data_IF_741127568821
#
_entry.id   IF_741127568821
#
_cell.length_a   1.000
_cell.length_b   1.000
_cell.length_c   1.000
_cell.angle_alpha   90.00
_cell.angle_beta   90.00
_cell.angle_gamma   90.00
#
_symmetry.space_group_name_H-M   'P 1'
#
loop_
_entity.id
_entity.type
_entity.pdbx_description
1 polymer ?
#
# COMPACT_ATOMS: atom_id res chain seq x y z
N UNK A 1 -2.78 -45.87 -17.03
CA UNK A 1 -2.34 -44.44 -16.66
C UNK A 1 -2.81 -43.63 -17.51
N UNK A 2 -3.96 -43.91 -18.20
CA UNK A 2 -5.08 -42.96 -19.15
C UNK A 2 -5.80 -42.61 -18.05
N UNK A 3 -6.09 -43.01 -16.98
CA UNK A 3 -7.37 -43.37 -15.94
C UNK A 3 -7.32 -42.04 -15.07
N UNK A 4 -5.59 -41.56 -14.69
CA UNK A 4 -5.44 -40.44 -13.52
C UNK A 4 -5.24 -39.18 -14.24
N UNK A 5 -5.04 -39.11 -15.33
CA UNK A 5 -5.32 -37.86 -16.30
C UNK A 5 -6.70 -37.16 -16.57
N UNK A 6 -7.50 -38.04 -16.94
CA UNK A 6 -9.11 -37.83 -17.01
C UNK A 6 -9.70 -37.16 -16.14
N UNK A 7 -9.09 -37.86 -14.65
CA UNK A 7 -9.91 -37.44 -13.46
C UNK A 7 -8.90 -36.03 -12.96
N UNK A 8 -8.09 -35.47 -13.50
CA UNK A 8 -7.32 -34.30 -13.46
C UNK A 8 -7.89 -33.45 -14.66
N UNK A 9 -8.42 -33.71 -15.83
CA UNK A 9 -9.00 -32.89 -16.21
C UNK A 9 -10.16 -32.34 -16.46
N UNK A 10 -11.26 -33.24 -15.57
CA UNK A 10 -12.61 -33.39 -14.26
C UNK A 10 -12.21 -32.43 -13.62
N UNK A 11 -11.19 -32.19 -13.05
CA UNK A 11 -11.03 -31.39 -11.37
C UNK A 11 -10.36 -29.92 -12.17
N UNK A 12 -9.78 -29.84 -13.06
CA UNK A 12 -9.52 -28.66 -13.77
C UNK A 12 -10.65 -27.87 -14.57
N UNK A 13 -11.52 -28.64 -15.46
CA UNK A 13 -12.69 -28.35 -16.54
C UNK A 13 -13.95 -28.33 -15.03
N UNK A 14 -14.14 -28.46 -13.87
CA UNK A 14 -15.14 -28.26 -13.19
C UNK A 14 -14.63 -26.80 -12.02
N UNK A 15 -13.39 -26.84 -11.96
CA UNK A 15 -12.61 -25.29 -12.00
C UNK A 15 -12.61 -24.21 -12.68
N UNK A 16 -13.91 -24.05 -13.84
CA UNK A 16 -13.69 -23.01 -13.98
C UNK A 16 -14.68 -22.25 -13.15
N UNK A 17 -13.95 -20.47 -12.78
CA UNK A 17 -13.46 -20.10 -13.66
C UNK A 17 -12.29 -19.10 -12.97
N UNK A 18 -10.91 -19.22 -12.41
CA UNK A 18 -10.31 -18.31 -11.30
C UNK A 18 -10.28 -17.32 -12.89
N UNK A 19 -10.73 -16.73 -12.92
CA UNK A 19 -10.99 -15.39 -13.48
C UNK A 19 -9.89 -14.20 -12.59
N UNK A 20 -8.65 -14.30 -13.06
CA UNK A 20 -7.78 -13.34 -12.51
C UNK A 20 -8.25 -11.80 -12.76
N UNK A 21 -9.22 -11.19 -11.60
CA UNK A 21 -9.39 -10.05 -11.65
C UNK A 21 -8.04 -9.57 -11.40
N UNK A 22 -7.61 -8.58 -12.31
CA UNK A 22 -6.47 -7.61 -12.02
C UNK A 22 -6.74 -6.66 -11.07
N UNK A 23 -5.80 -6.28 -10.13
CA UNK A 23 -6.31 -5.04 -9.28
C UNK A 23 -6.63 -3.80 -9.53
N UNK A 24 -7.78 -3.17 -9.19
CA UNK A 24 -7.29 -1.69 -9.66
C UNK A 24 -6.25 -0.98 -9.43
N UNK A 25 -5.49 -0.24 -10.47
CA UNK A 25 -4.34 0.45 -9.98
C UNK A 25 -4.33 1.12 -8.97
N UNK A 26 -3.34 1.20 -7.96
CA UNK A 26 -3.44 2.82 -7.00
C UNK A 26 -4.01 3.43 -7.34
N UNK A 27 -4.31 4.41 -6.51
CA UNK A 27 -4.12 5.96 -6.75
C UNK A 27 -3.04 6.84 -6.49
N UNK A 28 -3.12 7.36 -7.45
CA UNK A 28 -2.15 8.59 -6.96
C UNK A 28 -2.30 9.43 -6.42
N UNK A 29 -0.49 9.37 -5.44
CA UNK A 29 -0.61 10.37 -4.27
C UNK A 29 -0.03 11.62 -4.29
N UNK A 30 -0.27 12.87 -4.12
CA UNK A 30 -0.04 13.87 -4.03
C UNK A 30 1.54 14.33 -3.14
N UNK A 31 2.41 14.92 -3.49
CA UNK A 31 3.75 14.60 -3.14
C UNK A 31 4.40 13.40 -2.80
N UNK A 32 4.07 12.48 -3.54
CA UNK A 32 5.06 11.31 -3.41
C UNK A 32 6.11 11.09 -3.49
N UNK A 33 6.79 10.34 -2.66
CA UNK A 33 8.38 10.14 -2.69
C UNK A 33 8.49 8.47 -2.77
N UNK A 34 9.55 7.95 -3.26
CA UNK A 34 9.45 6.76 -4.08
C UNK A 34 10.85 5.90 -2.95
N UNK A 35 10.73 5.17 -2.46
CA UNK A 35 11.79 3.98 -2.26
C UNK A 35 11.87 3.03 -3.14
N UNK A 36 12.73 2.63 -3.84
CA UNK A 36 13.08 0.92 -3.96
C UNK A 36 13.40 -0.13 -2.70
N UNK A 37 12.62 -0.95 -3.40
CA UNK A 37 13.15 -2.20 -2.05
C UNK A 37 13.98 -3.55 -3.23
N UNK A 38 13.33 -3.29 -4.33
CA UNK A 38 13.96 -4.56 -5.13
C UNK A 38 14.04 -4.24 -6.49
N UNK A 39 14.86 -3.64 -6.98
CA UNK A 39 14.70 -2.91 -8.65
C UNK A 39 14.12 -4.42 -9.33
N UNK A 40 15.04 -4.89 -9.73
CA UNK A 40 14.38 -6.29 -10.39
C UNK A 40 13.24 -7.17 -10.09
N UNK A 41 12.50 -6.89 -8.68
CA UNK A 41 11.28 -7.60 -8.73
C UNK A 41 10.13 -6.46 -8.81
N UNK A 42 10.43 -5.55 -9.12
CA UNK A 42 9.79 -4.01 -8.93
C UNK A 42 9.08 -3.53 -8.12
N UNK A 43 9.59 -4.00 -6.85
CA UNK A 43 8.77 -3.66 -5.42
C UNK A 43 9.87 -2.07 -4.68
N UNK A 44 8.47 -1.35 -4.99
CA UNK A 44 8.45 0.21 -4.38
C UNK A 44 7.74 0.33 -3.00
N UNK A 45 8.20 1.09 -2.05
CA UNK A 45 7.51 1.63 -1.21
C UNK A 45 7.02 3.42 -1.28
N UNK A 46 6.14 3.82 -1.76
CA UNK A 46 5.85 5.37 -1.73
C UNK A 46 5.56 6.19 -0.11
N UNK A 47 5.35 6.99 -0.43
CA UNK A 47 4.94 7.70 1.06
C UNK A 47 3.99 9.47 0.31
N UNK A 48 3.09 9.37 0.25
CA UNK A 48 2.42 10.55 -0.49
C UNK A 48 1.17 10.89 0.67
N UNK A 49 0.74 11.52 0.15
CA UNK A 49 -0.52 12.51 0.90
C UNK A 49 -1.77 11.49 -0.44
N UNK A 50 -3.27 11.09 0.46
CA UNK A 50 -4.34 10.66 -0.21
C UNK A 50 -5.55 11.83 -0.22
N UNK A 51 -5.78 12.54 -1.49
CA UNK A 51 -6.74 13.35 -1.78
C UNK A 51 -7.78 12.91 -1.44
N UNK A 52 -8.03 11.70 -1.42
CA UNK A 52 -9.48 10.86 -0.82
C UNK A 52 -9.53 10.87 0.54
N UNK A 53 -8.34 10.87 1.05
CA UNK A 53 -8.78 10.97 2.93
C UNK A 53 -7.71 12.08 3.39
N UNK A 54 -8.38 13.36 3.19
CA UNK A 54 -8.25 14.54 3.63
C UNK A 54 -6.87 15.17 3.79
N UNK A 55 -5.65 14.49 2.94
CA UNK A 55 -4.43 14.87 2.58
C UNK A 55 -3.70 13.96 3.90
N UNK A 56 -4.01 12.28 4.32
CA UNK A 56 -3.32 12.04 5.43
C UNK A 56 -2.13 11.42 4.33
N UNK A 57 -1.36 11.24 5.40
CA UNK A 57 -0.21 10.79 4.57
C UNK A 57 -0.35 8.94 4.02
N UNK A 58 -0.37 8.29 3.39
CA UNK A 58 -0.69 7.06 3.54
C UNK A 58 0.89 6.55 2.55
N UNK A 59 1.37 5.13 3.61
CA UNK A 59 2.44 4.66 2.52
C UNK A 59 1.84 3.52 2.65
N UNK A 60 2.43 3.53 0.74
CA UNK A 60 1.98 2.31 0.14
C UNK A 60 3.16 1.37 -0.95
N UNK A 61 2.82 0.18 -0.66
CA UNK A 61 3.92 -0.74 -1.44
C UNK A 61 3.60 -1.05 -2.54
N UNK A 62 3.93 -0.97 -3.28
CA UNK A 62 3.64 -1.74 -4.80
C UNK A 62 4.52 -2.85 -5.04
N UNK A 63 4.18 -3.50 -5.80
CA UNK A 63 4.94 -4.92 -6.54
C UNK A 63 4.08 -4.59 -7.67
N UNK A 64 4.98 -5.46 -9.28
CA UNK A 64 3.96 -5.74 -10.40
C UNK A 64 2.13 -5.99 -10.52
N UNK A 65 1.80 -6.62 -9.56
CA UNK A 65 0.89 -7.72 -9.66
C UNK A 65 -0.63 -7.10 -8.78
N UNK A 66 0.20 -6.20 -7.40
CA UNK A 66 -0.80 -5.89 -5.88
C UNK A 66 -0.13 -4.58 -5.54
N UNK A 67 -0.47 -4.23 -4.93
CA UNK A 67 0.01 -3.28 -4.21
C UNK A 67 -0.81 -3.09 -2.42
N UNK A 68 -0.38 -2.17 -1.58
CA UNK A 68 -1.05 -2.36 -0.13
C UNK A 68 -0.64 -0.86 0.20
N UNK A 69 -2.21 0.12 0.38
CA UNK A 69 -2.01 0.51 1.04
C UNK A 69 -1.82 0.71 2.74
N UNK A 70 -1.16 1.40 4.00
CA UNK A 70 -1.23 1.37 4.88
C UNK A 70 -1.11 3.00 5.54
N UNK A 71 -1.33 3.01 6.93
CA UNK A 71 -1.36 4.05 7.67
C UNK A 71 0.30 4.37 7.54
N UNK A 72 0.76 5.42 8.29
CA UNK A 72 1.94 5.84 8.44
C UNK A 72 2.33 4.89 9.73
N UNK A 73 1.54 5.40 10.50
CA UNK A 73 1.20 4.80 11.97
C UNK A 73 1.49 2.83 12.15
N UNK A 74 0.83 2.31 11.34
CA UNK A 74 1.27 0.95 11.19
C UNK A 74 2.70 0.36 10.47
N UNK A 75 3.15 1.47 9.72
CA UNK A 75 4.27 1.66 8.94
C UNK A 75 5.44 1.29 10.60
N UNK A 76 5.28 2.60 11.02
CA UNK A 76 5.95 2.97 12.47
C UNK A 76 5.97 1.57 13.52
N UNK A 77 4.90 1.10 13.64
CA UNK A 77 4.80 0.16 14.20
C UNK A 77 5.52 -1.34 13.07
N UNK A 78 5.30 -1.53 12.42
CA UNK A 78 6.29 -2.73 11.40
C UNK A 78 8.41 -2.20 12.06
N UNK A 79 8.49 -1.00 12.20
CA UNK A 79 9.84 -0.77 12.55
C UNK A 79 9.97 -1.00 13.35
N UNK A 80 8.77 -1.08 14.34
CA UNK A 80 9.19 -1.12 16.12
C UNK A 80 9.07 -2.70 16.54
N UNK A 81 8.34 -3.69 15.52
CA UNK A 81 8.52 -5.10 15.47
C UNK A 81 9.82 -5.42 14.81
N UNK A 82 10.85 -4.54 14.40
CA UNK A 82 11.36 -5.22 13.04
C UNK A 82 12.67 -6.34 13.81
N UNK A 83 13.01 -6.51 15.05
CA UNK A 83 13.66 -7.61 15.40
C UNK A 83 13.54 -8.73 15.92
N UNK A 84 11.82 -8.68 15.81
CA UNK A 84 10.89 -9.56 16.37
C UNK A 84 10.63 -10.86 14.65
N UNK A 85 10.72 -9.01 13.68
CA UNK A 85 10.41 -9.51 12.05
C UNK A 85 11.41 -10.25 11.94
N UNK A 86 12.78 -10.28 11.99
CA UNK A 86 13.65 -10.58 11.28
C UNK A 86 14.46 -11.89 11.63
N UNK A 87 13.73 -11.85 13.31
CA UNK A 87 14.50 -12.90 14.01
C UNK A 87 13.85 -14.15 13.31
N UNK A 88 12.49 -13.94 13.06
CA UNK A 88 11.51 -15.28 12.78
C UNK A 88 12.17 -15.41 11.33
N UNK A 89 12.03 -14.33 10.04
CA UNK A 89 12.36 -15.01 8.74
C UNK A 89 14.16 -14.93 8.58
N UNK A 90 14.89 -15.19 9.96
CA UNK A 90 16.30 -15.35 9.70
C UNK A 90 16.40 -16.88 9.91
N UNK A 91 15.43 -17.44 10.48
CA UNK A 91 15.05 -18.93 10.99
C UNK A 91 15.31 -20.03 9.68
N UNK A 92 15.54 -21.32 10.07
CA UNK A 92 14.71 -22.29 9.19
C UNK A 92 13.61 -22.36 8.99
N UNK A 93 13.35 -22.59 7.80
CA UNK A 93 12.06 -22.22 7.09
C UNK A 93 11.43 -23.67 8.06
N UNK A 94 10.27 -23.37 9.36
CA UNK A 94 9.39 -24.34 9.55
C UNK A 94 8.45 -24.64 9.16
N UNK A 95 7.85 -26.17 8.81
CA UNK A 95 7.15 -26.82 7.82
C UNK A 95 5.58 -26.09 7.86
N UNK A 96 5.12 -25.25 8.93
CA UNK A 96 3.91 -24.37 8.81
C UNK A 96 3.85 -23.92 10.27
N UNK A 97 3.85 -22.45 10.84
CA UNK A 97 3.42 -21.73 11.54
C UNK A 97 3.50 -19.98 10.68
N UNK A 98 2.11 -19.92 10.64
CA UNK A 98 1.94 -18.76 10.20
C UNK A 98 1.55 -18.08 11.21
N UNK A 99 2.51 -17.13 11.38
CA UNK A 99 2.83 -16.11 12.73
C UNK A 99 2.36 -14.59 12.29
N UNK A 100 1.29 -14.42 13.15
CA UNK A 100 0.93 -13.10 13.32
C UNK A 100 1.32 -12.14 14.14
N UNK A 101 1.62 -10.95 13.32
CA UNK A 101 2.69 -10.08 14.43
C UNK A 101 2.31 -8.52 14.75
N UNK A 102 1.10 -8.30 14.05
CA UNK A 102 0.04 -7.32 13.79
C UNK A 102 -1.23 -7.06 12.90
N UNK A 103 -2.18 -6.70 13.65
CA UNK A 103 -3.56 -6.63 12.93
C UNK A 103 -4.26 -5.61 13.50
N UNK A 104 -4.71 -4.85 12.48
CA UNK A 104 -5.73 -3.89 12.46
C UNK A 104 -7.24 -4.12 11.57
N UNK A 105 -8.38 -3.33 12.07
CA UNK A 105 -9.46 -3.38 10.77
C UNK A 105 -9.17 -3.95 9.87
N UNK A 106 -7.74 -2.91 9.35
CA UNK A 106 -7.93 -2.88 7.49
C UNK A 106 -7.05 -3.59 7.07
N UNK A 107 -5.80 -3.99 7.87
CA UNK A 107 -4.41 -4.52 7.21
C UNK A 107 -4.08 -5.48 8.39
N UNK A 108 -3.88 -6.37 7.70
CA UNK A 108 -2.83 -7.52 8.88
C UNK A 108 -1.08 -7.89 8.16
N UNK A 109 -0.33 -7.95 9.22
CA UNK A 109 0.90 -8.11 8.96
C UNK A 109 1.30 -9.74 9.45
N UNK A 110 1.62 -10.91 8.39
CA UNK A 110 2.03 -12.30 9.34
C UNK A 110 3.04 -12.44 8.52
N UNK A 111 3.59 -13.88 8.99
CA UNK A 111 4.73 -14.30 7.77
C UNK A 111 4.32 -15.60 7.01
N UNK A 112 4.48 -16.44 6.10
CA UNK A 112 4.03 -17.14 5.56
C UNK A 112 5.06 -18.16 4.55
N UNK A 113 5.50 -19.08 5.37
CA UNK A 113 6.50 -19.95 4.24
C UNK A 113 5.90 -19.94 2.63
N UNK A 114 7.03 -19.31 1.45
CA UNK A 114 6.59 -19.49 0.46
C UNK A 114 7.76 -20.09 -0.59
N UNK A 115 7.91 -21.18 -1.96
CA UNK A 115 8.88 -21.41 -2.21
C UNK A 115 10.33 -21.60 -1.38
N UNK A 116 9.98 -22.87 -0.35
CA UNK A 116 10.74 -22.53 0.69
C UNK A 116 11.63 -21.12 1.44
N UNK A 117 11.28 -20.60 1.43
CA UNK A 117 11.38 -19.23 2.08
C UNK A 117 10.57 -18.24 3.40
N UNK A 118 10.99 -18.11 4.02
CA UNK A 118 10.09 -17.43 5.28
C UNK A 118 9.81 -15.60 4.46
N UNK A 119 8.67 -15.63 4.33
CA UNK A 119 7.63 -13.67 4.09
C UNK A 119 7.19 -13.51 4.89
N UNK A 120 7.21 -12.34 5.11
CA UNK A 120 6.53 -11.66 5.46
C UNK A 120 5.54 -10.51 4.35
N UNK A 121 4.43 -10.98 4.96
CA UNK A 121 3.24 -10.98 4.49
C UNK A 121 2.22 -9.66 5.02
N UNK A 122 2.21 -8.88 4.13
CA UNK A 122 1.10 -7.66 4.36
C UNK A 122 0.12 -7.68 3.77
N UNK A 123 -1.04 -7.95 3.96
CA UNK A 123 -2.25 -8.32 3.76
C UNK A 123 -3.39 -7.04 3.76
N UNK A 124 -4.17 -6.64 3.22
CA UNK A 124 -5.22 -5.59 3.16
C UNK A 124 -6.55 -6.49 3.65
N UNK A 125 -7.72 -5.95 4.33
CA UNK A 125 -8.56 -6.84 4.47
C UNK A 125 -9.39 -6.29 4.06
N UNK A 126 -9.63 -5.04 3.71
CA UNK A 126 -10.62 -4.24 2.88
C UNK A 126 -10.79 -4.70 1.26
N UNK A 127 -9.62 -4.99 1.12
CA UNK A 127 -9.47 -5.48 -0.81
C UNK A 127 -8.71 -7.33 -0.97
N UNK A 128 -9.98 -7.71 -1.06
CA UNK A 128 -9.55 -9.26 -1.08
C UNK A 128 -8.46 -9.49 -2.30
N UNK A 129 -7.60 -10.33 -1.73
CA UNK A 129 -6.63 -11.14 -2.60
C UNK A 129 -5.19 -9.75 -2.39
N UNK A 130 -5.89 -8.75 -2.03
CA UNK A 130 -4.29 -7.99 -1.88
C UNK A 130 -3.46 -7.97 -0.72
N UNK A 131 -2.60 -8.63 -1.29
CA UNK A 131 -1.57 -8.77 -0.55
C UNK A 131 -0.21 -9.19 -1.17
N UNK A 132 0.96 -8.51 -0.39
CA UNK A 132 2.07 -7.92 -0.49
C UNK A 132 3.39 -9.68 -0.04
N UNK A 133 4.47 -9.76 -0.13
CA UNK A 133 5.20 -10.36 0.04
C UNK A 133 7.01 -9.82 0.03
N UNK A 134 7.13 -9.42 1.37
CA UNK A 134 8.68 -9.11 1.26
C UNK A 134 9.99 -10.21 1.96
N UNK A 135 10.79 -10.51 1.07
CA UNK A 135 11.42 -11.78 1.75
C UNK A 135 12.90 -11.01 2.10
N UNK A 136 13.59 -11.93 2.70
CA UNK A 136 14.74 -11.35 3.62
C UNK A 136 15.70 -10.19 3.32
N UNK A 137 15.87 -9.98 1.41
CA UNK A 137 16.07 -8.99 1.05
C UNK A 137 15.83 -7.70 0.73
N UNK A 138 14.29 -7.60 0.59
CA UNK A 138 13.34 -6.73 1.27
C UNK A 138 13.33 -6.03 2.50
N UNK A 139 13.36 -7.02 3.18
CA UNK A 139 13.30 -6.38 4.93
C UNK A 139 14.55 -5.83 5.46
N UNK A 140 15.85 -6.36 4.47
CA UNK A 140 17.06 -5.67 5.24
C UNK A 140 17.00 -4.29 4.72
N UNK A 141 16.94 -4.22 2.80
CA UNK A 141 16.79 -2.89 2.39
C UNK A 141 15.75 -2.26 3.06
N UNK A 142 14.53 -2.20 3.77
CA UNK A 142 13.79 -1.98 4.25
C UNK A 142 13.96 -1.06 5.45
N UNK A 143 15.08 -1.87 6.12
CA UNK A 143 15.24 -1.79 7.96
C UNK A 143 16.79 -0.38 7.28
N UNK A 144 17.47 -0.91 6.34
CA UNK A 144 18.62 0.04 6.10
C UNK A 144 17.85 1.77 5.60
N UNK A 145 16.56 1.46 4.95
CA UNK A 145 15.69 2.94 4.33
C UNK A 145 14.96 3.51 5.40
N UNK A 146 14.94 3.02 6.86
CA UNK A 146 14.04 3.08 7.81
C UNK A 146 14.11 4.42 8.36
N UNK A 147 15.21 4.95 8.66
CA UNK A 147 15.42 6.69 8.85
C UNK A 147 14.81 7.60 7.83
N UNK A 148 15.40 7.50 6.51
CA UNK A 148 14.90 8.29 5.32
C UNK A 148 13.47 8.09 5.21
N UNK A 149 12.52 7.18 5.64
CA UNK A 149 11.33 6.71 5.41
C UNK A 149 10.80 7.54 6.47
N UNK A 150 11.06 7.70 7.82
CA UNK A 150 10.81 7.95 8.78
C UNK A 150 10.40 9.67 8.77
N UNK A 151 11.56 10.31 8.38
CA UNK A 151 12.14 11.70 7.97
C UNK A 151 10.93 12.21 7.28
N UNK A 152 10.74 11.00 5.92
CA UNK A 152 10.18 11.74 5.38
C UNK A 152 8.63 11.85 5.32
N UNK A 153 8.15 10.79 6.07
CA UNK A 153 6.52 11.00 6.47
C UNK A 153 6.68 11.94 7.37
N UNK A 154 7.60 12.73 8.56
CA UNK A 154 7.43 13.66 9.48
C UNK A 154 7.39 14.97 9.27
N UNK A 155 8.18 14.89 7.97
CA UNK A 155 8.14 16.22 6.67
C UNK A 155 6.67 16.44 6.61
N UNK A 156 6.50 14.87 5.27
CA UNK A 156 4.77 15.51 4.98
C UNK A 156 4.04 15.45 6.23
N UNK A 157 4.05 15.19 7.46
CA UNK A 157 2.93 15.61 8.15
C UNK A 157 3.07 17.26 8.74
N UNK A 158 4.70 17.48 9.08
CA UNK A 158 4.22 18.66 9.40
C UNK A 158 5.03 19.90 8.80
N UNK A 159 5.09 19.82 7.58
CA UNK A 159 5.00 20.73 6.72
C UNK A 159 4.26 20.91 5.45
N UNK A 160 4.42 19.76 4.58
CA UNK A 160 3.70 19.73 3.63
C UNK A 160 2.26 19.63 3.48
N UNK A 161 1.64 19.04 4.35
CA UNK A 161 0.28 18.15 4.62
C UNK A 161 -0.17 19.88 4.61
N UNK A 162 0.07 20.17 6.24
CA UNK A 162 -0.45 21.84 5.78
C UNK A 162 0.04 22.90 4.74
N UNK A 163 0.77 23.11 4.32
CA UNK A 163 0.78 23.87 2.98
C UNK A 163 0.23 23.24 1.77
N UNK A 164 0.17 22.42 1.71
CA UNK A 164 -0.81 21.63 0.75
C UNK A 164 -2.54 21.95 0.99
N UNK A 165 -2.96 21.23 2.41
CA UNK A 165 -4.75 21.70 3.20
C UNK A 165 -4.11 23.33 2.22
N UNK A 166 -3.66 24.96 3.20
CA UNK A 166 -4.04 26.03 2.81
C UNK A 166 -3.75 26.38 0.91
N UNK A 167 -3.01 25.92 0.76
CA UNK A 167 -3.05 26.00 -1.29
C UNK A 167 -4.78 25.69 -1.49
N UNK A 168 -5.10 24.69 -1.31
CA UNK A 168 -6.37 24.29 -1.42
C UNK A 168 -7.38 25.06 -1.15
N UNK A 169 -7.21 25.50 0.15
CA UNK A 169 -8.38 26.52 0.80
C UNK A 169 -8.20 27.52 -0.19
N UNK A 170 -6.83 28.77 -0.61
CA UNK A 170 -6.55 29.35 -0.68
C UNK A 170 -7.55 29.40 -2.55
N UNK A 171 -6.50 28.46 -2.99
CA UNK A 171 -7.56 28.07 -4.64
C UNK A 171 -9.02 27.81 -4.78
N UNK A 172 -9.72 27.29 -3.24
CA UNK A 172 -11.43 27.27 -3.41
C UNK A 172 -11.75 28.63 -2.83
N UNK A 173 -11.30 29.24 -2.25
CA UNK A 173 -11.45 30.68 -2.02
C UNK A 173 -12.03 31.43 -3.06
N UNK A 174 -10.92 31.85 -4.12
CA UNK A 174 -10.60 32.39 -4.97
C UNK A 174 -11.75 31.85 -6.19
N UNK A 175 -11.55 30.23 -6.26
CA UNK A 175 -12.55 30.12 -7.30
C UNK A 175 -14.46 30.73 -6.87
N UNK A 176 -14.73 30.25 -5.62
CA UNK A 176 -15.64 30.77 -5.40
C UNK A 176 -16.11 32.24 -5.44
N UNK A 177 -15.21 33.04 -5.17
CA UNK A 177 -15.75 34.59 -5.29
C UNK A 177 -15.78 34.50 -6.57
N UNK A 178 -15.25 34.24 -8.08
CA UNK A 178 -15.34 34.38 -8.97
C UNK A 178 -16.60 33.83 -9.05
N UNK A 179 -16.63 32.69 -9.36
CA UNK A 179 -18.21 32.19 -9.29
C UNK A 179 -19.19 33.02 -8.88
N UNK A 180 -19.46 33.78 -7.68
CA UNK A 180 -20.49 34.56 -7.03
C UNK A 180 -20.11 35.38 -8.34
N UNK A 181 -18.80 36.20 -8.22
CA UNK A 181 -18.68 37.42 -9.21
C UNK A 181 -19.78 37.31 -10.94
N UNK A 182 -19.68 35.85 -11.64
CA UNK A 182 -20.48 35.46 -12.61
C UNK A 182 -21.94 35.73 -12.55
N UNK A 183 -22.02 35.32 -11.11
CA UNK A 183 -23.71 34.86 -11.22
C UNK A 183 -24.31 36.53 -11.35
N UNK A 184 -23.36 37.13 -10.06
CA UNK A 184 -24.02 38.49 -9.74
C UNK A 184 -24.01 39.21 -11.13
N UNK A 185 -23.26 39.31 -12.44
CA UNK A 185 -23.17 39.89 -13.97
C UNK A 185 -24.20 38.98 -14.31
N UNK A 186 -24.67 38.13 -14.21
CA UNK A 186 -25.70 37.60 -15.05
C UNK A 186 -27.33 37.64 -14.70
N UNK A 187 -27.15 38.18 -13.49
CA UNK A 187 -28.69 38.58 -12.95
C UNK A 187 -28.67 40.10 -13.01
N UNK A 188 -27.55 40.91 -13.46
CA UNK A 188 -27.74 42.48 -13.81
C UNK A 188 -27.34 42.62 -15.42
N UNK A 189 -27.49 41.94 -16.37
CA UNK A 189 -27.64 41.50 -17.52
C UNK A 189 -29.46 41.01 -18.05
N UNK A 190 -29.65 40.19 -16.97
CA UNK A 190 -31.25 40.11 -17.12
C UNK A 190 -32.78 40.76 -16.57
N UNK A 191 -32.12 42.30 -16.00
CA UNK A 191 -33.30 43.54 -16.08
C UNK A 191 -32.77 44.19 -17.13
#
# INVERSE_FOLDING_TARGET
MAGSIRKMEEIYKKKKNFTYVPPTPPAELIDCSNFILDFTGRKFLNVGLDSEDKFNIIVQIITPSRYVNMPSDFLRRIFSLMGNILSFVLDVPQKYNRNLFLETEIISLSSMVYQGENMLVIESKTVNGCRVLLNRTDLIKLQYLEWSIVETVIRKTNIIRPLVLKQFEIIGNYIDREFTNVQLLSRSISK
#
